data_IF_213732739600
#
_entry.id   IF_213732739600
#
_cell.length_a   1.000
_cell.length_b   1.000
_cell.length_c   1.000
_cell.angle_alpha   90.00
_cell.angle_beta   90.00
_cell.angle_gamma   90.00
#
_symmetry.space_group_name_H-M   'P 1'
#
loop_
_entity.id
_entity.type
_entity.pdbx_description
1 polymer ?
#
# COMPACT_ATOMS: atom_id res chain seq x y z
N UNK A 1 -7.06 12.41 12.62
CA UNK A 1 -7.29 13.57 11.93
C UNK A 1 -6.50 13.89 10.91
N UNK A 2 -5.85 13.85 9.95
CA UNK A 2 -4.77 14.59 9.29
C UNK A 2 -5.48 15.76 8.19
N UNK A 3 -5.38 17.26 8.74
CA UNK A 3 -5.66 18.14 8.43
C UNK A 3 -4.57 18.65 7.51
N UNK A 4 -3.61 18.28 7.60
CA UNK A 4 -2.17 18.91 6.68
C UNK A 4 -1.99 18.53 5.44
N UNK A 5 -2.04 17.18 5.60
CA UNK A 5 -2.28 16.43 4.23
C UNK A 5 -3.47 16.69 2.94
N UNK A 6 -4.60 16.26 3.74
CA UNK A 6 -5.67 17.34 3.27
C UNK A 6 -5.90 18.49 2.31
N UNK A 7 -4.47 19.34 3.55
CA UNK A 7 -4.65 21.06 2.57
C UNK A 7 -3.98 20.87 1.70
N UNK A 8 -2.82 20.01 1.94
CA UNK A 8 -1.80 20.08 0.73
C UNK A 8 -2.27 19.39 -0.29
N UNK A 9 -3.06 18.49 -0.76
CA UNK A 9 -3.53 18.10 -1.78
C UNK A 9 -4.73 19.22 -2.42
N UNK A 10 -5.23 19.69 -1.74
CA UNK A 10 -5.50 20.90 -2.18
C UNK A 10 -5.16 21.65 -2.85
N UNK A 11 -4.30 22.58 -1.75
CA UNK A 11 -2.80 23.76 -2.34
C UNK A 11 -2.43 23.28 -3.41
N UNK A 12 -2.05 21.79 -3.66
CA UNK A 12 -1.65 20.66 -4.80
C UNK A 12 -2.11 21.01 -6.04
N UNK A 13 -3.47 20.41 -5.91
CA UNK A 13 -4.73 20.94 -6.97
C UNK A 13 -5.09 22.42 -7.51
N UNK A 14 -4.80 23.26 -6.46
CA UNK A 14 -5.11 24.38 -6.75
C UNK A 14 -3.75 25.09 -7.56
N UNK A 15 -2.53 24.32 -7.71
CA UNK A 15 -1.45 25.21 -7.89
C UNK A 15 -0.85 26.14 -7.28
N UNK A 16 -1.13 26.02 -5.58
CA UNK A 16 -0.40 26.50 -4.55
C UNK A 16 0.31 26.46 -3.60
N UNK A 17 1.72 27.23 -4.16
CA UNK A 17 2.71 26.80 -3.20
C UNK A 17 2.28 27.38 -1.75
N UNK A 18 2.06 26.24 -0.78
CA UNK A 18 2.15 26.76 0.71
C UNK A 18 2.70 26.00 1.54
N UNK A 19 2.53 26.49 3.06
CA UNK A 19 3.31 25.53 4.03
C UNK A 19 3.16 24.08 4.15
N UNK A 20 1.61 23.49 3.95
CA UNK A 20 1.60 22.31 4.01
C UNK A 20 2.10 21.26 2.97
N UNK A 21 2.13 21.83 1.76
CA UNK A 21 2.80 21.21 0.37
C UNK A 21 4.55 21.39 1.10
N UNK A 22 5.41 22.17 1.41
CA UNK A 22 6.55 22.41 1.94
C UNK A 22 7.03 21.19 3.23
N UNK A 23 6.01 20.99 4.14
CA UNK A 23 5.56 19.71 5.34
C UNK A 23 5.70 18.72 4.74
N UNK A 24 5.17 18.15 3.87
CA UNK A 24 4.65 17.01 2.87
C UNK A 24 5.98 16.39 2.33
N UNK A 25 6.66 17.61 1.53
CA UNK A 25 7.57 17.62 0.33
C UNK A 25 9.07 17.23 2.01
N UNK A 26 9.02 18.13 2.98
CA UNK A 26 9.87 17.50 4.26
C UNK A 26 9.62 16.30 4.57
N UNK A 27 8.52 15.93 5.03
CA UNK A 27 8.00 14.72 5.76
C UNK A 27 8.65 13.57 4.58
N UNK A 28 8.47 14.14 3.18
CA UNK A 28 8.74 12.28 1.80
C UNK A 28 10.42 12.59 2.34
N UNK A 29 11.04 13.66 2.06
CA UNK A 29 12.42 13.85 1.71
C UNK A 29 13.31 13.06 3.67
N UNK A 30 12.80 13.93 4.58
CA UNK A 30 13.47 13.59 5.66
C UNK A 30 13.08 12.38 6.60
N UNK A 31 11.48 12.64 6.59
CA UNK A 31 11.30 11.38 7.71
C UNK A 31 11.34 10.16 6.91
N UNK A 32 10.49 9.91 5.28
CA UNK A 32 10.61 8.44 4.60
C UNK A 32 12.08 8.20 4.76
N UNK A 33 12.60 9.31 3.88
CA UNK A 33 14.34 9.09 3.39
C UNK A 33 14.76 8.41 4.60
N UNK A 34 14.99 8.87 6.37
CA UNK A 34 15.79 8.70 7.08
C UNK A 34 15.05 7.21 7.40
N UNK A 35 13.72 6.92 7.50
CA UNK A 35 13.10 5.59 8.10
C UNK A 35 13.70 4.39 7.14
N UNK A 36 13.26 4.61 5.92
CA UNK A 36 13.75 4.38 4.88
C UNK A 36 14.97 3.70 4.57
N UNK A 37 16.29 4.27 5.25
CA UNK A 37 17.48 3.82 5.67
C UNK A 37 17.39 3.26 6.58
N UNK A 38 17.08 3.50 7.78
CA UNK A 38 17.40 2.57 9.00
C UNK A 38 16.86 1.28 9.05
N UNK A 39 15.64 1.62 7.72
CA UNK A 39 15.12 0.39 8.12
C UNK A 39 15.23 -0.96 7.04
N UNK A 40 16.20 -0.53 6.00
CA UNK A 40 17.01 -1.08 5.19
C UNK A 40 18.54 -1.61 5.49
N UNK A 41 18.57 -3.46 5.64
CA UNK A 41 20.32 -3.73 6.19
C UNK A 41 20.28 -4.22 4.99
N UNK A 42 21.34 -3.93 3.97
CA UNK A 42 21.56 -4.99 3.24
C UNK A 42 23.60 -5.30 3.36
N UNK A 43 24.21 -5.75 2.45
CA UNK A 43 25.12 -6.01 2.74
C UNK A 43 26.05 -7.18 3.83
N UNK A 44 24.88 -8.16 4.49
CA UNK A 44 25.68 -9.05 5.60
C UNK A 44 26.01 -9.90 5.08
N UNK A 45 26.66 -10.63 5.79
CA UNK A 45 28.06 -12.07 5.15
C UNK A 45 26.60 -13.16 4.90
N UNK A 46 25.55 -13.22 5.44
CA UNK A 46 24.72 -14.09 4.62
C UNK A 46 23.63 -13.40 4.00
N UNK A 47 23.17 -13.01 2.87
CA UNK A 47 21.96 -12.22 2.10
C UNK A 47 20.77 -12.80 2.83
N UNK A 48 20.69 -14.11 2.77
CA UNK A 48 19.36 -14.28 3.90
C UNK A 48 19.30 -13.03 5.44
N UNK A 49 19.90 -12.69 5.81
CA UNK A 49 19.93 -11.34 7.13
C UNK A 49 19.80 -10.27 6.30
N UNK A 50 19.82 -9.96 4.98
CA UNK A 50 19.39 -8.43 4.69
C UNK A 50 18.04 -8.53 4.59
N UNK A 51 17.35 -7.59 4.60
CA UNK A 51 16.38 -7.19 4.93
C UNK A 51 15.60 -5.29 4.34
N UNK A 52 14.63 -5.62 4.22
CA UNK A 52 13.99 -4.22 3.62
C UNK A 52 12.29 -3.92 4.13
N UNK A 53 12.70 -3.43 5.60
CA UNK A 53 11.03 -3.49 5.85
C UNK A 53 9.78 -2.35 5.45
N UNK A 54 11.20 -1.74 4.55
CA UNK A 54 9.99 -0.38 3.55
C UNK A 54 9.40 -1.04 2.03
N UNK A 55 9.40 -1.80 2.03
CA UNK A 55 9.31 -3.28 0.87
C UNK A 55 9.03 -4.65 1.25
N UNK A 56 7.85 -4.64 1.34
CA UNK A 56 7.15 -6.04 1.82
C UNK A 56 6.00 -6.44 1.32
N UNK A 57 4.65 -6.62 1.78
CA UNK A 57 3.34 -7.54 1.48
C UNK A 57 3.01 -6.07 0.54
N UNK A 58 2.79 -4.74 1.34
CA UNK A 58 2.45 -3.83 0.26
C UNK A 58 2.69 -3.52 -1.60
N UNK A 59 4.12 -3.33 -1.02
CA UNK A 59 4.77 -3.58 -2.90
C UNK A 59 4.15 -4.85 -3.46
N UNK A 60 4.36 -6.16 -2.59
CA UNK A 60 3.86 -6.81 -3.65
C UNK A 60 2.84 -7.17 -4.42
N UNK A 61 1.61 -6.21 -3.84
CA UNK A 61 0.54 -5.96 -4.43
C UNK A 61 0.66 -5.35 -5.62
N UNK A 62 1.56 -4.47 -5.11
CA UNK A 62 2.15 -3.53 -6.52
C UNK A 62 2.88 -4.29 -7.94
N UNK A 63 3.93 -5.55 -7.70
CA UNK A 63 4.22 -6.01 -8.15
C UNK A 63 3.18 -7.30 -8.80
N UNK A 64 1.89 -7.57 -8.34
CA UNK A 64 1.22 -8.84 -8.87
C UNK A 64 0.52 -7.46 -9.86
N UNK A 65 0.00 -6.41 -9.46
CA UNK A 65 -0.92 -5.98 -9.87
C UNK A 65 -0.55 -5.43 -11.54
N UNK A 66 0.41 -5.20 -11.25
CA UNK A 66 1.36 -4.66 -13.01
C UNK A 66 1.48 -6.04 -14.02
N UNK A 67 1.07 -6.90 -14.12
CA UNK A 67 0.74 -7.85 -14.63
C UNK A 67 -0.57 -7.27 -15.53
N UNK A 68 -1.48 -6.52 -15.03
CA UNK A 68 -2.51 -5.78 -15.54
C UNK A 68 -2.89 -4.35 -16.24
N UNK A 69 -2.40 -4.25 -17.52
CA UNK A 69 -1.83 -2.97 -18.01
C UNK A 69 -2.62 -2.06 -17.72
N UNK A 70 -4.41 -1.95 -17.17
CA UNK A 70 -5.58 -0.96 -17.44
C UNK A 70 -4.59 -0.60 -15.98
N UNK A 71 -4.56 -1.40 -14.72
CA UNK A 71 -4.23 -0.88 -12.83
C UNK A 71 -2.87 -0.49 -13.60
N UNK A 72 -1.72 -0.94 -14.50
CA UNK A 72 -0.44 -0.41 -14.31
C UNK A 72 -0.58 1.20 -14.97
N UNK A 73 -0.99 1.46 -15.98
CA UNK A 73 -1.35 2.79 -16.92
C UNK A 73 -2.18 4.02 -16.24
N UNK A 74 -3.73 3.22 -15.75
CA UNK A 74 -4.30 4.08 -14.78
C UNK A 74 -4.30 4.84 -13.44
N UNK A 75 -3.27 3.92 -13.32
CA UNK A 75 -2.99 4.44 -11.39
C UNK A 75 -1.40 5.02 -10.92
N UNK A 76 -1.36 5.46 -10.35
CA UNK A 76 -0.06 5.70 -9.38
C UNK A 76 0.41 4.59 -9.06
N UNK A 77 1.77 4.46 -8.45
CA UNK A 77 2.61 3.42 -7.81
C UNK A 77 2.02 3.77 -6.42
N UNK A 78 2.12 4.61 -5.89
CA UNK A 78 1.79 4.97 -5.00
C UNK A 78 0.37 4.69 -4.42
N UNK A 79 -0.67 4.72 -5.17
CA UNK A 79 -2.21 4.43 -4.90
C UNK A 79 -2.58 2.84 -4.84
N UNK A 80 -1.75 2.10 -6.06
CA UNK A 80 -2.04 0.31 -5.78
C UNK A 80 -1.10 0.28 -4.35
N UNK A 81 0.21 0.96 -4.17
CA UNK A 81 0.76 0.56 -2.39
C UNK A 81 0.28 0.79 -1.31
N UNK A 82 -1.25 1.88 -1.17
CA UNK A 82 -1.76 2.74 -0.01
C UNK A 82 -3.20 1.47 -0.24
N UNK A 83 -3.21 1.10 -1.72
CA UNK A 83 -4.48 -0.86 -1.34
C UNK A 83 -3.49 -1.73 -0.59
N UNK A 84 -1.97 -1.85 -1.12
CA UNK A 84 -1.52 -3.08 -0.63
C UNK A 84 -1.10 -2.85 0.91
N UNK A 85 -0.93 -1.74 1.25
CA UNK A 85 -0.96 -1.24 3.16
C UNK A 85 -1.86 -1.69 3.67
N UNK A 86 -3.49 -1.54 3.26
CA UNK A 86 -4.50 -2.57 3.72
C UNK A 86 -4.96 -3.71 3.89
N UNK A 87 -3.67 -4.46 2.80
CA UNK A 87 -3.92 -5.85 2.17
C UNK A 87 -2.81 -6.52 3.35
N UNK A 88 -2.03 -5.71 3.41
CA UNK A 88 -0.29 -5.87 4.97
C UNK A 88 -1.49 -6.08 6.32
N UNK A 89 -1.76 -4.96 6.46
CA UNK A 89 -2.33 -4.98 7.40
C UNK A 89 -3.56 -5.70 7.90
N UNK A 90 -3.95 -6.39 6.97
CA UNK A 90 -5.20 -7.35 7.32
C UNK A 90 -4.32 -8.88 6.90
N UNK A 91 -3.75 -8.84 6.50
CA UNK A 91 -2.72 -9.99 6.62
C UNK A 91 -1.89 -10.30 7.71
N UNK A 92 -2.03 -9.55 8.87
CA UNK A 92 -1.20 -8.73 9.94
C UNK A 92 -2.13 -8.93 10.82
N UNK A 93 -3.75 -8.93 10.53
CA UNK A 93 -5.00 -8.74 11.66
C UNK A 93 -4.95 -7.46 12.34
N UNK A 94 -4.18 -6.60 11.95
CA UNK A 94 -3.93 -5.71 12.45
C UNK A 94 -5.52 -4.87 12.04
N UNK A 95 -6.64 -4.96 12.68
CA UNK A 95 -7.91 -4.34 11.75
C UNK A 95 -8.24 -3.02 12.52
N UNK A 96 -7.84 -2.83 13.49
CA UNK A 96 -8.15 -1.34 14.08
C UNK A 96 -7.17 -0.46 12.97
N UNK A 97 -5.99 -0.55 13.14
CA UNK A 97 -5.25 0.22 12.32
C UNK A 97 -5.65 0.26 10.38
N UNK A 98 -5.97 -1.10 10.53
CA UNK A 98 -6.43 -1.11 8.63
C UNK A 98 -7.84 -0.17 8.93
N UNK A 99 -9.00 0.01 9.75
CA UNK A 99 -9.64 0.51 9.76
C UNK A 99 -9.83 2.58 9.63
N UNK A 100 -8.41 2.94 10.38
CA UNK A 100 -7.79 3.98 10.53
C UNK A 100 -7.10 4.41 9.09
N UNK A 101 -6.60 3.20 8.38
CA UNK A 101 -6.40 3.73 6.70
C UNK A 101 -7.25 3.63 6.13
N UNK A 102 -8.45 3.05 6.10
CA UNK A 102 -9.28 3.19 5.04
C UNK A 102 -10.21 4.57 5.47
N UNK A 103 -9.94 5.35 6.20
CA UNK A 103 -10.29 6.62 7.08
C UNK A 103 -9.68 7.27 5.93
N UNK A 104 -7.94 7.49 6.71
CA UNK A 104 -7.45 8.04 5.56
C UNK A 104 -7.27 8.10 4.36
N UNK A 105 -7.24 7.42 3.43
CA UNK A 105 -7.52 6.49 2.13
C UNK A 105 -8.17 7.42 1.88
N UNK A 106 -9.60 7.17 2.13
CA UNK A 106 -10.82 7.69 1.95
C UNK A 106 -10.86 9.50 1.37
N UNK A 107 -10.33 10.09 2.97
CA UNK A 107 -10.25 10.88 3.57
C UNK A 107 -9.37 12.25 2.14
N UNK A 108 -8.33 11.57 1.41
CA UNK A 108 -7.92 12.17 -0.16
C UNK A 108 -8.18 11.39 -1.35
N UNK A 109 -8.79 10.79 -1.53
CA UNK A 109 -9.31 10.15 -2.72
C UNK A 109 -8.22 8.71 -2.96
N UNK A 110 -8.12 8.26 -2.33
CA UNK A 110 -6.86 6.79 -2.35
C UNK A 110 -7.49 5.78 -2.00
N UNK A 111 -7.64 4.73 -3.24
CA UNK A 111 -8.14 3.64 -3.15
C UNK A 111 -8.31 2.67 -1.85
N UNK A 112 -9.48 2.22 -1.80
CA UNK A 112 -9.97 1.15 -0.50
C UNK A 112 -10.50 -0.33 -0.93
N UNK A 113 -10.37 0.03 -2.23
CA UNK A 113 -11.32 -1.57 -2.98
C UNK A 113 -10.24 -1.70 -4.46
N UNK A 114 -10.27 -3.28 -4.67
CA UNK A 114 -9.89 -3.76 -6.01
C UNK A 114 -10.27 -3.07 -6.98
N UNK A 115 -11.78 -2.38 -7.09
CA UNK A 115 -12.80 -2.04 -8.24
C UNK A 115 -11.92 -0.28 -8.54
N UNK A 116 -11.48 -0.14 -7.65
CA UNK A 116 -10.35 1.56 -7.71
C UNK A 116 -9.91 1.31 -8.13
N UNK A 117 -8.83 0.32 -8.24
CA UNK A 117 -7.74 0.27 -9.12
C UNK A 117 -7.80 -0.44 -10.13
N UNK A 118 -9.13 -0.32 -10.65
CA UNK A 118 -9.12 -1.37 -12.07
C UNK A 118 -8.77 -2.76 -12.18
N UNK A 119 -8.57 -3.64 -10.94
CA UNK A 119 -9.12 -5.04 -10.39
C UNK A 119 -10.11 -5.44 -9.87
N UNK A 120 -9.97 -7.12 -10.43
CA UNK A 120 -11.45 -7.76 -9.74
C UNK A 120 -10.51 -8.94 -8.98
N UNK A 121 -11.60 -9.81 -8.16
CA UNK A 121 -11.56 -11.19 -7.22
C UNK A 121 -11.26 -11.70 -8.10
N UNK A 122 -10.97 -11.78 -9.52
CA UNK A 122 -10.55 -13.00 -10.46
C UNK A 122 -9.04 -12.79 -10.77
N UNK A 123 -8.78 -11.60 -10.53
CA UNK A 123 -7.22 -11.13 -11.12
C UNK A 123 -6.42 -11.46 -9.90
N UNK A 124 -6.99 -11.75 -8.20
CA UNK A 124 -6.15 -12.01 -7.19
C UNK A 124 -5.25 -13.16 -7.32
N UNK A 125 -5.73 -14.01 -7.26
CA UNK A 125 -4.79 -15.19 -7.33
C UNK A 125 -3.12 -15.14 -8.75
N UNK A 126 -3.68 -14.37 -9.67
CA UNK A 126 -2.85 -13.85 -9.95
C UNK A 126 -1.51 -13.54 -9.83
N UNK A 127 -1.59 -12.38 -8.93
CA UNK A 127 -1.30 -10.94 -8.02
C UNK A 127 -0.63 -11.96 -6.83
N UNK A 128 -1.28 -12.94 -6.47
CA UNK A 128 -0.35 -13.83 -5.41
C UNK A 128 0.35 -14.27 -5.96
N UNK A 129 0.32 -15.24 -7.18
CA UNK A 129 1.41 -15.85 -7.79
C UNK A 129 2.71 -15.06 -8.34
N UNK A 130 2.33 -13.72 -8.89
CA UNK A 130 3.89 -12.96 -9.20
C UNK A 130 4.21 -12.57 -7.84
N UNK A 131 3.43 -11.94 -6.75
CA UNK A 131 3.91 -11.80 -5.53
C UNK A 131 5.26 -12.66 -4.80
N UNK A 132 4.35 -13.79 -5.09
CA UNK A 132 5.65 -15.07 -4.53
C UNK A 132 6.78 -14.91 -5.61
N UNK A 133 6.73 -14.32 -6.70
CA UNK A 133 8.34 -14.66 -7.49
C UNK A 133 9.11 -13.04 -7.17
N UNK A 134 8.55 -12.25 -6.21
CA UNK A 134 9.76 -10.98 -6.00
C UNK A 134 10.61 -11.24 -4.76
N UNK A 135 11.73 -10.45 -4.81
CA UNK A 135 12.21 -10.51 -3.58
C UNK A 135 11.69 -10.15 -2.34
N UNK A 136 10.52 -8.98 -2.88
CA UNK A 136 9.98 -8.64 -1.43
C UNK A 136 9.46 -9.43 -0.29
N UNK A 137 9.12 -10.53 -1.15
CA UNK A 137 8.28 -11.54 -0.40
C UNK A 137 8.70 -12.61 0.38
N UNK A 138 10.51 -12.39 -0.08
CA UNK A 138 10.88 -13.09 1.43
C UNK A 138 11.56 -12.34 2.44
N UNK A 139 10.70 -11.19 2.48
CA UNK A 139 11.10 -10.14 3.54
C UNK A 139 9.61 -10.10 4.85
N UNK A 140 8.84 -10.81 4.24
CA UNK A 140 7.59 -10.90 5.00
C UNK A 140 7.95 -12.17 6.47
N UNK A 141 7.75 -11.89 7.17
CA UNK A 141 7.85 -12.23 8.56
C UNK A 141 7.29 -13.86 8.65
N UNK A 142 8.00 -14.78 8.76
CA UNK A 142 7.38 -16.15 9.18
C UNK A 142 7.52 -16.91 7.36
N UNK A 143 6.38 -17.94 7.48
CA UNK A 143 6.65 -18.57 6.19
C UNK A 143 5.15 -18.11 5.14
N UNK A 144 5.32 -16.97 4.02
CA UNK A 144 4.02 -16.39 3.41
C UNK A 144 3.61 -17.54 2.38
N UNK A 145 2.23 -17.32 2.82
CA UNK A 145 1.62 -18.71 1.41
C UNK A 145 0.59 -17.50 0.62
N UNK A 146 0.63 -18.48 -0.52
CA UNK A 146 0.29 -17.58 -1.59
C UNK A 146 -1.77 -17.10 -1.15
N UNK A 147 -1.99 -18.94 -0.38
CA UNK A 147 -3.65 -19.02 0.04
C UNK A 147 -3.66 -17.63 0.93
N UNK A 148 -2.81 -17.71 2.19
CA UNK A 148 -3.05 -16.32 2.68
C UNK A 148 -3.09 -15.21 2.40
N UNK A 149 -2.13 -14.86 1.27
CA UNK A 149 -2.01 -13.57 0.81
C UNK A 149 -3.44 -13.68 0.10
N UNK A 150 -3.62 -14.18 -0.72
CA UNK A 150 -4.92 -14.33 -1.49
C UNK A 150 -6.49 -13.90 -0.64
N UNK A 151 -6.12 -14.56 0.51
CA UNK A 151 -7.39 -14.02 1.35
C UNK A 151 -7.43 -13.27 2.00
N UNK A 152 -6.38 -12.53 1.92
CA UNK A 152 -5.75 -11.12 2.83
C UNK A 152 -6.15 -9.87 2.13
N UNK A 153 -5.89 -10.31 0.79
CA UNK A 153 -6.64 -9.55 -0.42
C UNK A 153 -7.59 -9.01 -0.61
N UNK A 154 -8.52 -10.48 -0.70
CA UNK A 154 -10.17 -10.78 -0.66
C UNK A 154 -11.20 -9.96 0.28
N UNK A 155 -10.33 -10.18 1.64
CA UNK A 155 -10.81 -9.91 2.99
C UNK A 155 -10.64 -8.24 3.00
N UNK A 156 -9.54 -8.06 2.57
CA UNK A 156 -9.02 -6.44 2.34
C UNK A 156 -10.32 -5.71 1.25
N UNK A 157 -10.70 -6.43 0.10
CA UNK A 157 -11.20 -5.86 -0.81
C UNK A 157 -12.88 -5.39 0.05
N UNK A 158 -13.71 -6.83 0.23
CA UNK A 158 -14.79 -6.62 1.04
C UNK A 158 -14.85 -6.08 2.56
N UNK A 159 -13.85 -5.65 3.06
CA UNK A 159 -14.32 -4.74 4.04
C UNK A 159 -14.08 -3.50 3.66
N UNK A 160 -13.40 -3.08 2.43
CA UNK A 160 -13.59 -1.50 1.56
C UNK A 160 -15.00 -1.59 0.95
N UNK A 161 -15.14 -2.53 0.36
CA UNK A 161 -16.93 -2.63 0.15
C UNK A 161 -17.75 -1.98 1.13
N UNK A 162 -17.64 -2.70 2.08
CA UNK A 162 -18.48 -2.27 2.89
C UNK A 162 -18.15 -1.13 3.97
N UNK A 163 -17.05 -0.70 4.08
CA UNK A 163 -16.75 0.50 4.64
C UNK A 163 -17.16 1.53 3.74
N UNK A 164 -16.94 1.77 2.25
CA UNK A 164 -17.59 2.63 1.35
C UNK A 164 -19.01 2.74 1.53
N UNK A 165 -20.12 1.28 1.52
CA UNK A 165 -21.34 1.49 1.51
C UNK A 165 -21.86 2.00 2.94
N UNK A 166 -21.14 2.22 4.09
CA UNK A 166 -21.60 2.40 5.14
C UNK A 166 -21.91 4.17 5.21
N UNK A 167 -21.78 5.27 4.34
CA UNK A 167 -21.19 6.58 4.28
C UNK A 167 -22.34 6.76 2.95
N UNK A 168 -22.83 6.14 2.39
CA UNK A 168 -24.22 6.48 1.44
C UNK A 168 -25.22 6.74 2.89
#
# INVERSE_FOLDING_TARGET
MYPTEKKALEDCRNNVSSKNIEQIALDIIITTGLVSNFTVHQNNPDPKDDYYYNSSLAHCVYYGASLFPKCEHDHLHGEIVSFGVLCLLTYDEQYEERQRIFEFNRSIGLPCTLGEIALTEEDVPAIAHKAASVVEWTYVPGEPTEEKFIKAILDTDKAGKKFLAKRI
#
